data_IF_677421668827
#
_entry.id   IF_677421668827
#
_cell.length_a   1.000
_cell.length_b   1.000
_cell.length_c   1.000
_cell.angle_alpha   90.00
_cell.angle_beta   90.00
_cell.angle_gamma   90.00
#
_symmetry.space_group_name_H-M   'P 1'
#
loop_
_entity.id
_entity.type
_entity.pdbx_description
1 polymer ?
#
# COMPACT_ATOMS: atom_id res chain seq x y z
N UNK A 1 10.73 22.66 28.42
CA UNK A 1 9.96 21.74 27.35
C UNK A 1 10.39 20.29 27.83
N UNK A 2 9.60 19.95 27.77
CA UNK A 2 9.96 18.42 27.37
C UNK A 2 10.92 17.83 26.32
N UNK A 3 12.07 16.98 26.66
CA UNK A 3 13.03 16.54 25.55
C UNK A 3 12.18 15.86 24.44
N UNK A 4 12.38 16.25 22.84
CA UNK A 4 11.79 16.10 21.82
C UNK A 4 12.31 13.78 22.40
N UNK A 5 11.58 13.15 21.46
CA UNK A 5 12.05 11.63 21.66
C UNK A 5 13.08 11.67 20.76
N UNK A 6 13.78 10.34 21.12
CA UNK A 6 15.15 9.90 20.18
C UNK A 6 14.99 8.55 20.03
N UNK A 7 14.17 8.07 20.11
CA UNK A 7 13.50 6.23 20.17
C UNK A 7 11.99 5.98 20.60
N UNK A 8 11.51 5.10 19.68
CA UNK A 8 10.54 4.21 20.12
C UNK A 8 10.37 2.91 19.64
N UNK A 9 9.79 1.93 20.55
CA UNK A 9 9.44 0.93 20.51
C UNK A 9 8.22 0.11 19.72
N UNK A 10 8.32 -0.65 18.86
CA UNK A 10 7.69 -0.92 17.80
C UNK A 10 6.69 -1.92 18.39
N UNK A 11 4.95 -2.12 18.40
CA UNK A 11 4.73 -2.86 18.72
C UNK A 11 4.49 -4.64 18.37
N UNK A 12 4.75 -5.35 19.04
CA UNK A 12 4.67 -6.10 18.86
C UNK A 12 3.74 -7.09 17.61
N UNK A 13 3.89 -6.98 16.98
CA UNK A 13 3.16 -7.63 15.91
C UNK A 13 3.62 -8.54 15.00
N UNK A 14 4.76 -9.18 15.04
CA UNK A 14 5.42 -10.70 15.03
C UNK A 14 4.34 -11.92 15.41
N UNK A 15 4.43 -11.52 16.65
CA UNK A 15 4.11 -12.62 17.51
C UNK A 15 2.50 -12.92 17.99
N UNK A 16 1.92 -11.56 16.98
CA UNK A 16 0.32 -11.16 17.04
C UNK A 16 0.01 -11.89 15.83
N UNK A 17 1.06 -12.10 14.89
CA UNK A 17 0.33 -12.72 13.32
C UNK A 17 0.68 -14.00 13.14
N UNK A 18 -0.50 -14.88 13.65
CA UNK A 18 -0.44 -16.10 13.56
C UNK A 18 0.21 -16.98 12.55
N UNK A 19 0.27 -16.56 11.07
CA UNK A 19 0.52 -17.16 9.96
C UNK A 19 2.00 -17.44 9.47
N UNK A 20 2.98 -18.71 9.41
CA UNK A 20 4.07 -18.46 8.75
C UNK A 20 4.46 -18.04 7.61
N UNK A 21 5.28 -17.77 7.47
CA UNK A 21 6.28 -16.82 5.90
C UNK A 21 6.09 -18.64 5.54
N UNK A 22 6.05 -18.29 4.12
CA UNK A 22 6.40 -19.44 2.92
C UNK A 22 7.12 -18.18 2.22
N UNK A 23 7.78 -19.00 1.33
CA UNK A 23 8.78 -18.40 0.19
C UNK A 23 8.62 -19.58 -0.68
N UNK A 24 8.85 -18.78 -2.09
CA UNK A 24 8.43 -19.13 -3.41
C UNK A 24 10.25 -20.26 -3.64
N UNK A 25 10.16 -21.43 -4.40
CA UNK A 25 11.76 -21.31 -4.57
C UNK A 25 12.53 -21.04 -5.67
N UNK A 26 11.66 -20.30 -6.43
CA UNK A 26 12.29 -19.74 -7.48
C UNK A 26 12.67 -18.02 -7.13
N UNK A 27 12.74 -18.11 -5.77
CA UNK A 27 12.31 -16.34 -5.69
C UNK A 27 13.46 -15.22 -5.69
N UNK A 28 14.92 -16.38 -6.10
CA UNK A 28 16.23 -15.46 -6.06
C UNK A 28 16.52 -15.92 -7.46
N UNK A 29 16.14 -16.10 -8.36
CA UNK A 29 16.12 -16.43 -9.74
C UNK A 29 15.09 -15.40 -10.59
N UNK A 30 14.27 -15.18 -10.28
CA UNK A 30 12.94 -14.05 -10.60
C UNK A 30 13.39 -12.94 -9.95
N UNK A 31 13.61 -12.61 -8.28
CA UNK A 31 14.68 -11.12 -8.06
C UNK A 31 15.14 -10.91 -9.21
N UNK A 32 16.28 -11.75 -9.62
CA UNK A 32 17.68 -10.83 -10.37
C UNK A 32 16.83 -10.98 -11.57
N UNK A 33 16.33 -11.33 -12.36
CA UNK A 33 15.31 -11.50 -13.77
C UNK A 33 14.62 -10.04 -13.72
N UNK A 34 13.80 -9.95 -12.46
CA UNK A 34 12.68 -8.77 -12.24
C UNK A 34 13.82 -7.66 -11.99
N UNK A 35 14.91 -7.84 -11.35
CA UNK A 35 15.72 -6.46 -11.06
C UNK A 35 16.36 -6.47 -12.52
N UNK A 36 16.88 -6.71 -13.14
CA UNK A 36 17.49 -6.72 -14.50
C UNK A 36 16.80 -6.48 -15.75
N UNK A 37 15.35 -6.27 -15.52
CA UNK A 37 14.47 -6.34 -16.31
C UNK A 37 14.17 -4.40 -16.15
N UNK A 38 13.85 -4.23 -14.80
CA UNK A 38 13.47 -2.81 -14.68
C UNK A 38 14.69 -1.89 -15.05
N UNK A 39 15.91 -2.21 -14.48
CA UNK A 39 17.00 -2.01 -14.66
C UNK A 39 17.17 -1.13 -15.40
N UNK A 40 17.21 -2.16 -16.76
CA UNK A 40 17.49 -1.77 -18.27
C UNK A 40 16.54 -0.55 -18.90
N UNK A 41 15.63 -0.24 -18.38
CA UNK A 41 14.38 0.73 -18.87
C UNK A 41 14.46 2.19 -17.82
N UNK A 42 14.84 1.68 -16.19
CA UNK A 42 13.95 2.83 -15.46
C UNK A 42 15.77 3.95 -15.47
N UNK A 43 16.54 3.50 -16.16
CA UNK A 43 18.03 4.72 -15.94
C UNK A 43 18.59 5.18 -14.67
N UNK A 44 18.52 4.32 -13.70
CA UNK A 44 18.40 4.82 -12.31
C UNK A 44 20.11 5.16 -12.02
N UNK A 45 20.21 6.24 -11.16
CA UNK A 45 21.78 6.53 -10.56
C UNK A 45 22.39 5.38 -9.94
N UNK A 46 23.68 5.70 -9.30
CA UNK A 46 24.01 4.65 -8.57
C UNK A 46 23.34 4.52 -7.29
N UNK A 47 22.76 5.25 -6.62
CA UNK A 47 22.71 5.49 -5.56
C UNK A 47 21.40 4.70 -5.44
N UNK A 48 20.32 5.26 -6.40
CA UNK A 48 18.58 4.93 -6.84
C UNK A 48 18.42 3.33 -6.95
N UNK A 49 19.69 2.59 -7.86
CA UNK A 49 19.85 1.48 -8.04
C UNK A 49 20.33 0.68 -7.01
N UNK A 50 21.52 0.92 -5.82
CA UNK A 50 21.70 0.76 -4.79
C UNK A 50 20.29 0.37 -3.76
N UNK A 51 19.68 1.61 -3.69
CA UNK A 51 18.10 1.88 -2.93
C UNK A 51 17.22 0.45 -3.37
N UNK A 52 17.08 0.66 -4.94
CA UNK A 52 16.37 -0.61 -5.17
C UNK A 52 16.67 -1.94 -5.24
N UNK A 53 18.01 -2.23 -5.39
CA UNK A 53 18.32 -3.48 -5.08
C UNK A 53 18.08 -3.41 -3.28
N UNK A 54 18.70 -2.81 -2.73
CA UNK A 54 18.12 -2.97 -1.25
C UNK A 54 17.08 -3.35 -0.39
N UNK A 55 15.76 -2.71 -1.93
CA UNK A 55 14.67 -2.81 -1.32
C UNK A 55 14.05 -4.70 -1.46
N UNK A 56 14.79 -5.46 -2.09
CA UNK A 56 14.85 -7.07 -2.04
C UNK A 56 13.14 -7.38 -2.59
N UNK A 57 12.79 -6.44 -3.45
CA UNK A 57 11.42 -6.29 -3.89
C UNK A 57 10.52 -7.88 -4.50
N UNK A 58 11.44 -8.73 -5.21
CA UNK A 58 11.54 -9.82 -5.21
C UNK A 58 10.83 -11.26 -4.09
N UNK A 59 12.38 -10.99 -2.94
CA UNK A 59 11.68 -11.94 -2.01
C UNK A 59 10.41 -11.54 -1.15
N UNK A 60 9.47 -9.71 -1.50
CA UNK A 60 8.60 -9.77 -0.70
C UNK A 60 7.50 -10.57 -1.76
N UNK A 61 7.39 -10.43 -2.99
CA UNK A 61 6.94 -11.13 -4.06
C UNK A 61 6.89 -12.38 -3.97
N UNK A 62 7.98 -13.12 -3.68
CA UNK A 62 8.06 -14.76 -3.04
C UNK A 62 7.53 -14.94 -2.22
N UNK A 63 7.27 -13.99 -0.88
CA UNK A 63 6.85 -14.10 0.18
C UNK A 63 5.31 -14.05 0.08
N UNK A 64 4.42 -12.85 -0.51
CA UNK A 64 2.97 -12.81 -1.05
C UNK A 64 2.66 -14.04 -2.05
N UNK A 65 3.71 -14.27 -2.76
CA UNK A 65 2.85 -15.40 -4.02
C UNK A 65 3.49 -16.61 -3.74
N UNK A 66 3.59 -16.70 -2.97
CA UNK A 66 4.59 -18.74 -2.39
C UNK A 66 4.11 -19.90 -3.36
N UNK A 67 3.29 -19.89 -3.87
CA UNK A 67 2.58 -20.76 -4.68
C UNK A 67 2.67 -20.65 -5.88
N UNK A 68 3.12 -19.49 -6.21
CA UNK A 68 2.92 -19.11 -8.05
C UNK A 68 3.69 -20.02 -8.52
N UNK A 69 3.47 -19.82 -9.82
CA UNK A 69 4.41 -20.99 -10.84
C UNK A 69 5.60 -19.63 -11.38
N UNK A 70 6.58 -19.97 -11.64
CA UNK A 70 7.71 -19.23 -11.94
C UNK A 70 7.67 -18.16 -13.13
N UNK A 71 6.90 -18.33 -14.14
CA UNK A 71 6.48 -17.25 -15.45
C UNK A 71 5.38 -16.13 -14.43
N UNK A 72 4.16 -16.49 -13.92
CA UNK A 72 3.53 -15.58 -12.96
C UNK A 72 4.34 -15.07 -12.01
N UNK A 73 5.01 -15.87 -11.24
CA UNK A 73 5.56 -15.18 -10.10
C UNK A 73 6.66 -14.12 -10.56
N UNK A 74 7.29 -14.45 -11.87
CA UNK A 74 8.14 -13.22 -12.42
C UNK A 74 7.44 -12.05 -12.84
N UNK A 75 6.16 -12.27 -13.42
CA UNK A 75 4.98 -11.09 -13.26
C UNK A 75 4.56 -9.82 -12.60
N UNK A 76 4.95 -11.12 -11.47
CA UNK A 76 4.14 -10.45 -9.71
C UNK A 76 4.84 -9.61 -9.47
N UNK A 77 6.92 -9.98 -9.88
CA UNK A 77 7.61 -9.49 -9.20
C UNK A 77 8.20 -8.30 -10.41
N UNK A 78 7.67 -8.59 -11.46
CA UNK A 78 8.10 -7.07 -12.25
C UNK A 78 7.17 -6.23 -12.22
N UNK A 79 5.98 -6.85 -11.40
CA UNK A 79 5.42 -5.35 -11.33
C UNK A 79 5.08 -4.92 -9.88
N UNK A 80 5.11 -6.04 -8.81
CA UNK A 80 6.04 -5.21 -7.40
C UNK A 80 6.86 -4.14 -7.84
N UNK A 81 8.23 -4.37 -8.21
CA UNK A 81 9.56 -3.89 -8.87
C UNK A 81 8.91 -2.45 -9.26
N UNK A 82 8.47 -2.47 -10.35
CA UNK A 82 7.56 -1.37 -10.99
C UNK A 82 6.74 -0.29 -10.30
N UNK A 83 5.88 -1.40 -9.06
CA UNK A 83 5.02 -0.29 -8.10
C UNK A 83 5.98 0.59 -7.30
N UNK A 84 7.08 -0.13 -7.10
CA UNK A 84 7.77 0.92 -5.85
C UNK A 84 8.73 1.87 -6.88
N UNK A 85 8.69 1.60 -7.84
CA UNK A 85 9.33 2.72 -8.92
C UNK A 85 8.49 3.75 -9.39
N UNK A 86 7.25 3.42 -9.12
CA UNK A 86 6.08 4.65 -9.36
C UNK A 86 5.87 5.21 -8.67
N UNK A 87 5.60 4.62 -6.95
CA UNK A 87 6.01 4.93 -5.77
C UNK A 87 6.89 6.72 -5.95
N UNK A 88 7.85 5.99 -5.76
CA UNK A 88 9.27 6.64 -6.02
C UNK A 88 9.03 7.94 -6.98
N UNK A 89 8.88 7.74 -8.13
CA UNK A 89 8.81 9.12 -9.27
C UNK A 89 7.74 9.62 -8.60
N UNK A 90 6.92 9.44 -8.29
CA UNK A 90 5.19 10.05 -8.16
C UNK A 90 5.72 11.18 -6.83
N UNK A 91 6.45 10.73 -6.10
CA UNK A 91 7.04 11.61 -4.59
C UNK A 91 7.88 12.84 -5.11
N UNK A 92 8.56 12.65 -6.17
CA UNK A 92 8.89 13.61 -6.74
C UNK A 92 8.64 14.59 -7.47
N UNK A 93 7.66 14.28 -8.23
CA UNK A 93 7.04 14.70 -9.91
C UNK A 93 5.95 15.76 -8.97
N UNK A 94 5.28 16.86 -9.53
CA UNK A 94 4.36 17.88 -8.77
C UNK A 94 2.76 17.61 -9.69
N UNK A 95 1.96 18.10 -9.62
CA UNK A 95 0.47 17.65 -10.10
C UNK A 95 0.60 17.05 -11.17
N UNK A 96 0.88 18.21 -12.13
CA UNK A 96 0.92 18.21 -13.99
C UNK A 96 1.63 16.77 -14.29
N UNK A 97 3.46 16.53 -13.84
CA UNK A 97 3.94 15.39 -14.02
C UNK A 97 3.28 14.09 -13.65
N UNK A 98 2.80 14.31 -12.72
CA UNK A 98 1.90 13.10 -11.72
C UNK A 98 0.51 12.52 -12.59
N UNK A 99 0.11 13.79 -12.99
CA UNK A 99 -0.63 13.28 -13.89
C UNK A 99 -0.24 12.62 -15.42
N UNK A 100 0.70 13.31 -16.37
CA UNK A 100 1.11 12.67 -17.43
C UNK A 100 1.63 11.08 -16.86
N UNK A 101 2.23 10.76 -15.98
CA UNK A 101 2.60 9.63 -15.52
C UNK A 101 1.51 8.82 -15.46
N UNK A 102 0.21 9.04 -14.75
CA UNK A 102 -0.56 8.23 -14.63
C UNK A 102 -1.08 8.00 -16.36
N UNK A 103 -1.29 9.21 -16.88
CA UNK A 103 -1.84 8.25 -18.60
C UNK A 103 -0.90 7.92 -18.99
N UNK A 104 0.56 7.99 -18.89
CA UNK A 104 1.42 7.14 -19.43
C UNK A 104 1.35 5.32 -19.76
N UNK A 105 0.79 4.91 -18.18
CA UNK A 105 0.70 4.16 -17.74
C UNK A 105 -0.62 3.38 -17.47
N UNK A 106 -1.86 4.16 -17.84
CA UNK A 106 -3.21 3.72 -18.12
C UNK A 106 -3.26 3.62 -19.24
N UNK A 107 -2.73 4.34 -20.61
CA UNK A 107 -2.90 3.76 -21.91
C UNK A 107 -2.09 2.67 -22.58
N UNK A 108 -0.81 2.43 -21.34
CA UNK A 108 -0.17 0.71 -21.83
C UNK A 108 -1.05 -0.21 -21.41
N UNK A 109 -1.46 -0.25 -20.40
CA UNK A 109 -2.43 -0.89 -19.50
C UNK A 109 -4.01 -1.03 -20.28
N UNK A 110 -4.21 -0.26 -21.09
CA UNK A 110 -5.23 -0.32 -21.93
C UNK A 110 -5.36 -1.24 -22.93
N UNK A 111 -4.66 -0.82 -24.23
CA UNK A 111 -4.18 -0.68 -25.14
C UNK A 111 -2.32 -1.34 -25.35
N UNK A 112 -1.97 -1.91 -24.67
CA UNK A 112 -0.27 -2.64 -24.65
C UNK A 112 0.14 -2.85 -25.99
N UNK A 113 -1.31 -3.43 -27.28
CA UNK A 113 -0.66 -3.75 -28.23
C UNK A 113 -0.02 -2.46 -28.92
N UNK A 114 -1.02 -1.49 -29.13
CA UNK A 114 -0.81 -0.74 -29.85
C UNK A 114 -0.50 1.19 -29.13
N UNK A 115 -0.31 1.13 -28.17
CA UNK A 115 0.35 2.19 -27.36
C UNK A 115 2.05 1.87 -27.36
N UNK A 116 2.29 3.41 -28.37
CA UNK A 116 3.62 3.51 -28.20
C UNK A 116 4.10 4.95 -27.36
N UNK A 117 5.16 4.48 -27.28
CA UNK A 117 5.61 5.60 -25.88
C UNK A 117 7.29 5.84 -26.18
N UNK A 118 8.20 6.73 -25.58
CA UNK A 118 9.22 6.55 -25.27
C UNK A 118 9.72 6.44 -24.04
N UNK A 119 8.67 6.67 -22.89
CA UNK A 119 8.87 7.15 -21.73
C UNK A 119 8.58 5.40 -21.00
N UNK A 120 10.12 5.56 -19.80
CA UNK A 120 10.43 4.73 -19.24
C UNK A 120 8.84 3.69 -18.14
N UNK A 121 8.30 4.54 -18.07
CA UNK A 121 6.91 3.81 -17.39
C UNK A 121 6.19 3.51 -18.10
N UNK A 122 5.82 4.06 -19.15
CA UNK A 122 4.78 2.78 -20.16
C UNK A 122 5.11 2.07 -21.12
N UNK A 123 6.75 2.21 -21.20
CA UNK A 123 7.70 0.61 -21.42
C UNK A 123 7.53 -0.22 -20.58
N UNK A 124 7.63 -0.29 -19.23
CA UNK A 124 7.60 -1.12 -18.74
C UNK A 124 6.40 -1.83 -17.97
N UNK A 125 5.14 -0.55 -18.13
CA UNK A 125 3.79 -1.09 -18.06
C UNK A 125 3.51 -1.98 -19.01
N UNK A 126 3.94 -1.46 -20.12
CA UNK A 126 3.54 -2.38 -21.38
C UNK A 126 3.89 -4.23 -21.62
N UNK A 127 5.16 -3.65 -21.19
CA UNK A 127 6.50 -4.56 -20.99
C UNK A 127 5.88 -5.95 -19.62
N UNK A 128 5.27 -5.66 -18.86
CA UNK A 128 4.79 -6.58 -17.85
C UNK A 128 3.29 -6.96 -17.88
N UNK A 129 2.85 -5.86 -18.38
CA UNK A 129 1.15 -5.94 -18.69
C UNK A 129 0.95 -7.30 -19.82
N UNK A 130 1.45 -6.83 -21.12
CA UNK A 130 1.71 -7.59 -22.19
C UNK A 130 1.68 -9.15 -21.78
N UNK A 131 2.49 -9.50 -20.94
CA UNK A 131 2.81 -10.89 -20.20
C UNK A 131 1.62 -11.11 -19.49
N UNK A 132 1.42 -10.94 -18.14
CA UNK A 132 -0.19 -10.68 -17.68
C UNK A 132 -1.20 -10.77 -18.39
N UNK A 133 -1.81 -10.44 -19.39
CA UNK A 133 -2.97 -10.03 -20.42
C UNK A 133 -2.90 -11.96 -21.23
N UNK A 134 -1.64 -12.32 -21.44
CA UNK A 134 -1.69 -13.62 -22.20
C UNK A 134 -1.79 -14.53 -21.03
N UNK A 135 -2.52 -15.11 -19.90
CA UNK A 135 -2.65 -15.67 -18.75
C UNK A 135 -3.53 -15.62 -17.73
N UNK A 136 -3.66 -14.04 -17.48
CA UNK A 136 -4.45 -13.46 -16.66
C UNK A 136 -6.10 -14.01 -16.91
N UNK A 137 -7.35 -14.27 -16.23
CA UNK A 137 -8.44 -14.07 -16.82
C UNK A 137 -9.27 -12.84 -17.00
N UNK A 138 -10.25 -12.20 -17.32
CA UNK A 138 -10.64 -11.24 -17.96
C UNK A 138 -11.31 -10.29 -16.66
N UNK A 139 -12.08 -11.05 -15.87
CA UNK A 139 -12.57 -10.49 -14.83
C UNK A 139 -10.72 -10.15 -13.70
N UNK A 140 -10.03 -10.69 -13.16
CA UNK A 140 -8.34 -10.78 -12.94
C UNK A 140 -8.25 -9.06 -13.42
N UNK A 141 -7.81 -9.47 -14.71
CA UNK A 141 -7.62 -8.05 -15.90
C UNK A 141 -8.27 -6.97 -15.62
N UNK A 142 -9.52 -6.92 -15.63
CA UNK A 142 -10.57 -5.59 -15.57
C UNK A 142 -10.57 -4.56 -13.80
N UNK A 143 -10.01 -5.93 -12.91
CA UNK A 143 -9.72 -5.55 -11.69
C UNK A 143 -8.42 -5.04 -11.17
N UNK A 144 -7.66 -5.53 -12.00
CA UNK A 144 -5.90 -5.40 -12.09
C UNK A 144 -6.18 -3.58 -12.83
N UNK A 145 -6.58 -2.86 -13.75
CA UNK A 145 -6.76 -1.65 -14.52
C UNK A 145 -7.04 -0.84 -13.65
N UNK A 146 -8.42 -1.36 -12.93
CA UNK A 146 -9.07 -0.75 -12.14
C UNK A 146 -8.64 -0.21 -10.74
N UNK A 147 -8.00 -1.09 -10.50
CA UNK A 147 -7.25 -1.06 -9.02
C UNK A 147 -6.25 0.12 -9.34
N UNK A 148 -5.23 -0.12 -10.34
CA UNK A 148 -4.67 0.74 -10.89
C UNK A 148 -4.99 2.21 -10.97
N UNK A 149 -5.95 2.55 -11.76
CA UNK A 149 -6.99 3.83 -12.11
C UNK A 149 -7.18 4.65 -10.57
N UNK A 150 -7.59 3.62 -9.21
CA UNK A 150 -7.55 4.18 -7.82
C UNK A 150 -6.22 4.33 -7.43
N UNK A 151 -5.48 3.90 -7.19
CA UNK A 151 -4.20 3.94 -7.36
C UNK A 151 -3.43 4.97 -7.47
N UNK A 152 -3.48 5.73 -8.74
CA UNK A 152 -2.96 6.69 -9.93
C UNK A 152 -3.81 8.48 -8.86
N UNK A 153 -5.54 8.02 -8.82
CA UNK A 153 -6.26 8.87 -8.72
C UNK A 153 -5.49 9.55 -7.04
N UNK A 154 -5.62 8.52 -6.41
CA UNK A 154 -4.78 8.18 -4.65
C UNK A 154 -3.58 9.60 -4.76
N UNK A 155 -2.86 8.62 -5.66
CA UNK A 155 -1.31 9.82 -5.76
C UNK A 155 -1.81 10.93 -5.99
N UNK A 156 -2.01 11.64 -6.78
CA UNK A 156 -2.62 12.70 -7.74
C UNK A 156 -3.24 13.88 -6.12
N UNK A 157 -4.09 13.17 -5.55
CA UNK A 157 -5.12 13.71 -4.11
C UNK A 157 -3.97 13.99 -3.53
N UNK A 158 -3.24 12.90 -3.24
CA UNK A 158 -1.82 12.69 -2.43
C UNK A 158 -0.65 14.18 -2.29
N UNK A 159 -0.35 14.65 -4.04
CA UNK A 159 0.14 15.20 -4.13
C UNK A 159 -0.25 16.73 -3.62
N UNK A 160 -1.97 17.10 -4.00
CA UNK A 160 -2.15 18.24 -3.74
C UNK A 160 -2.42 18.63 -2.01
N UNK A 161 -2.52 17.58 -1.69
CA UNK A 161 -2.68 17.45 -0.29
C UNK A 161 -1.05 18.30 0.64
N UNK A 162 -0.07 17.19 0.02
CA UNK A 162 1.27 17.89 0.27
C UNK A 162 1.53 19.11 -0.34
N UNK A 163 1.48 19.64 -1.13
CA UNK A 163 1.10 21.23 -1.89
C UNK A 163 0.75 21.84 -0.98
N UNK A 164 -0.23 21.92 -0.34
CA UNK A 164 -1.34 22.71 0.68
C UNK A 164 -0.96 22.88 1.56
N UNK A 165 -0.63 21.71 2.05
CA UNK A 165 0.37 21.57 3.31
C UNK A 165 -0.60 20.89 4.60
N UNK A 166 -1.53 20.31 4.47
CA UNK A 166 -2.76 20.04 5.06
C UNK A 166 -2.40 19.02 5.66
N UNK A 167 -2.52 18.86 7.14
CA UNK A 167 -2.33 17.10 7.64
C UNK A 167 -4.09 16.51 7.37
N UNK A 168 -4.66 15.71 6.90
CA UNK A 168 -6.03 15.47 6.73
C UNK A 168 -6.47 15.11 8.09
N UNK A 169 -7.76 15.26 7.87
CA UNK A 169 -8.67 14.28 8.90
C UNK A 169 -7.99 12.65 9.00
N UNK A 170 -8.24 12.37 10.00
CA UNK A 170 -8.03 10.82 10.58
C UNK A 170 -8.62 9.51 9.54
N UNK A 171 -10.07 9.95 9.40
CA UNK A 171 -10.77 8.91 7.88
C UNK A 171 -10.61 9.67 6.71
N UNK A 172 -10.16 10.73 6.30
CA UNK A 172 -9.89 10.88 4.89
C UNK A 172 -8.59 10.51 4.78
N UNK A 173 -7.58 10.25 5.79
CA UNK A 173 -5.66 9.82 5.37
C UNK A 173 -6.58 8.18 5.39
N UNK A 174 -7.34 7.48 5.88
CA UNK A 174 -7.45 6.49 5.67
C UNK A 174 -7.70 5.43 4.84
N UNK A 175 -8.86 6.50 4.33
CA UNK A 175 -9.59 6.41 3.03
C UNK A 175 -8.53 6.27 1.86
N UNK A 176 -8.38 7.89 1.53
CA UNK A 176 -7.10 8.04 1.24
C UNK A 176 -5.40 6.63 0.66
N UNK A 177 -4.99 6.71 1.97
CA UNK A 177 -4.04 5.39 2.04
C UNK A 177 -4.17 4.48 1.72
N UNK A 178 -5.36 3.48 1.75
CA UNK A 178 -5.88 2.66 1.42
C UNK A 178 -5.65 2.55 -0.38
N UNK A 179 -5.72 3.28 -1.13
CA UNK A 179 -5.10 3.42 -2.43
C UNK A 179 -3.71 3.63 -2.59
N UNK A 180 -3.36 4.72 -1.88
CA UNK A 180 -1.92 5.30 -2.22
C UNK A 180 -0.72 3.97 -2.09
N UNK A 181 -1.26 3.08 -1.10
CA UNK A 181 -0.47 1.98 -0.36
C UNK A 181 0.04 0.88 -1.93
N UNK A 182 -0.88 1.33 -2.86
CA UNK A 182 -0.36 0.31 -3.63
C UNK A 182 -1.01 -1.20 -4.05
N UNK A 183 -1.69 -1.79 -2.26
CA UNK A 183 -2.24 -2.41 -2.21
C UNK A 183 -3.28 -3.55 -3.12
N UNK A 184 -3.87 -2.87 -3.37
CA UNK A 184 -5.14 -3.67 -4.43
C UNK A 184 -4.35 -3.96 -5.37
N UNK A 185 -3.94 -3.04 -6.78
CA UNK A 185 -3.43 -4.12 -7.92
C UNK A 185 -2.41 -5.02 -7.45
N UNK A 186 -2.24 -5.70 -6.31
CA UNK A 186 -1.35 -6.35 -6.02
C UNK A 186 -2.35 -7.26 -5.58
N UNK A 187 -3.32 -7.26 -4.91
CA UNK A 187 -4.42 -8.42 -4.79
C UNK A 187 -5.06 -8.85 -5.56
N UNK A 188 -5.50 -7.92 -6.64
CA UNK A 188 -5.55 -8.27 -8.03
C UNK A 188 -4.74 -9.54 -8.75
N UNK A 189 -3.76 -9.51 -8.31
CA UNK A 189 -2.46 -10.27 -8.60
C UNK A 189 -2.43 -12.22 -7.49
N UNK A 190 -3.17 -11.94 -7.34
CA UNK A 190 -3.11 -13.09 -6.01
C UNK A 190 -4.21 -14.24 -7.20
N UNK A 191 -5.03 -13.82 -7.98
CA UNK A 191 -6.12 -14.86 -8.94
C UNK A 191 -4.76 -15.11 -9.87
N UNK A 192 -4.60 -13.90 -10.70
CA UNK A 192 -3.19 -13.99 -11.74
C UNK A 192 -2.23 -15.18 -11.60
N UNK A 193 -1.73 -15.03 -9.93
CA UNK A 193 -0.67 -15.88 -9.36
C UNK A 193 -1.04 -17.31 -9.28
N UNK A 194 -2.49 -17.54 -8.71
CA UNK A 194 -3.13 -18.88 -8.79
C UNK A 194 -3.69 -19.05 -9.69
N UNK A 195 -3.55 -18.91 -11.01
CA UNK A 195 -3.98 -19.28 -12.36
C UNK A 195 -5.76 -19.45 -11.84
N UNK A 196 -6.60 -18.49 -11.17
CA UNK A 196 -7.96 -18.22 -10.77
C UNK A 196 -8.79 -17.12 -11.31
N UNK A 197 -9.81 -17.11 -11.87
CA UNK A 197 -10.94 -15.94 -11.84
C UNK A 197 -11.89 -15.56 -11.28
N UNK A 198 -11.80 -15.40 -10.18
CA UNK A 198 -13.20 -15.84 -9.22
C UNK A 198 -14.45 -14.49 -9.81
N UNK A 199 -15.62 -15.22 -10.01
CA UNK A 199 -16.98 -14.62 -10.64
C UNK A 199 -17.24 -13.12 -9.62
N UNK A 200 -17.61 -12.01 -10.73
CA UNK A 200 -17.76 -10.88 -9.73
C UNK A 200 -18.98 -10.96 -9.04
N UNK A 201 -19.57 -12.02 -8.19
CA UNK A 201 -20.71 -12.40 -7.67
C UNK A 201 -19.94 -12.26 -6.42
N UNK A 202 -18.94 -13.35 -6.80
CA UNK A 202 -17.70 -13.31 -5.19
C UNK A 202 -16.88 -12.68 -4.91
N UNK A 203 -16.36 -11.58 -5.79
CA UNK A 203 -15.24 -10.80 -5.48
C UNK A 203 -16.00 -9.54 -5.23
N UNK A 204 -16.99 -9.34 -5.28
CA UNK A 204 -17.84 -8.33 -5.01
C UNK A 204 -18.87 -8.57 -3.56
N UNK A 205 -18.90 -9.60 -3.12
CA UNK A 205 -19.01 -10.14 -1.68
C UNK A 205 -18.56 -9.27 -0.48
N UNK A 206 -19.76 -9.00 0.25
CA UNK A 206 -19.03 -7.77 1.16
C UNK A 206 -17.58 -8.75 2.35
N UNK A 207 -18.22 -10.09 2.47
CA UNK A 207 -17.01 -10.58 3.24
C UNK A 207 -15.78 -10.85 2.78
N UNK A 208 -15.48 -10.57 1.13
CA UNK A 208 -14.45 -11.03 0.38
C UNK A 208 -13.61 -9.32 0.32
N UNK A 209 -14.85 -8.31 0.41
CA UNK A 209 -14.60 -7.28 0.33
C UNK A 209 -13.68 -6.83 1.82
N UNK A 210 -14.52 -7.22 2.58
CA UNK A 210 -13.98 -7.20 4.06
C UNK A 210 -12.04 -7.90 4.60
N UNK A 211 -11.80 -8.81 3.86
CA UNK A 211 -10.86 -9.65 4.38
C UNK A 211 -9.94 -8.82 3.37
N UNK A 212 -10.19 -8.13 2.07
CA UNK A 212 -9.32 -7.34 1.77
C UNK A 212 -9.03 -6.27 2.37
N UNK A 213 -9.82 -5.25 2.80
CA UNK A 213 -9.61 -4.20 3.68
C UNK A 213 -9.10 -4.38 4.85
N UNK A 214 -9.05 -5.84 6.01
CA UNK A 214 -8.65 -5.95 6.93
C UNK A 214 -6.84 -6.38 6.32
N UNK A 215 -6.54 -7.05 5.05
CA UNK A 215 -5.63 -7.47 4.88
C UNK A 215 -4.51 -5.58 4.13
N UNK A 216 -5.31 -4.88 4.14
CA UNK A 216 -5.03 -3.61 3.29
C UNK A 216 -4.68 -2.64 4.29
N UNK A 217 -5.31 -2.87 5.39
CA UNK A 217 -5.60 -2.20 7.05
C UNK A 217 -4.18 -2.52 7.58
N UNK A 218 -3.64 -4.25 7.41
CA UNK A 218 -2.69 -4.05 8.52
C UNK A 218 -1.53 -4.31 7.37
N UNK A 219 -0.87 -4.10 6.12
CA UNK A 219 -0.21 -3.91 5.27
C UNK A 219 0.17 -2.59 5.44
N UNK A 220 -0.88 -1.81 5.18
CA UNK A 220 -0.72 -0.05 5.02
C UNK A 220 -0.27 0.44 6.79
N UNK A 221 -0.93 -0.11 7.47
CA UNK A 221 -0.64 0.53 9.32
C UNK A 221 0.73 -0.09 9.40
N UNK A 222 1.20 -1.24 8.99
CA UNK A 222 2.32 -1.75 9.85
C UNK A 222 3.64 -1.49 8.79
N UNK A 223 3.19 -0.78 7.13
CA UNK A 223 4.11 0.03 6.61
C UNK A 223 4.63 1.47 7.15
N UNK A 224 3.30 2.50 7.64
CA UNK A 224 3.50 3.64 8.23
C UNK A 224 3.93 3.41 9.36
N UNK A 225 4.30 2.42 10.64
CA UNK A 225 4.73 1.90 11.64
C UNK A 225 6.38 1.75 11.19
N UNK A 226 6.79 0.88 10.04
CA UNK A 226 8.06 1.02 9.51
C UNK A 226 8.89 1.90 8.95
N UNK A 227 7.99 2.76 8.46
CA UNK A 227 8.49 3.42 7.28
C UNK A 227 8.57 4.78 8.16
N UNK A 228 7.83 5.19 9.42
CA UNK A 228 7.78 6.58 10.12
C UNK A 228 9.23 7.06 10.30
N UNK A 229 9.85 6.06 10.90
CA UNK A 229 11.78 6.96 11.27
C UNK A 229 12.53 7.75 10.12
N UNK A 230 12.10 7.67 8.50
CA UNK A 230 12.36 7.71 7.52
C UNK A 230 11.80 8.83 7.14
N UNK A 231 10.97 9.14 7.47
CA UNK A 231 9.81 9.87 6.73
C UNK A 231 9.64 10.71 7.91
N UNK A 232 9.73 11.18 8.78
CA UNK A 232 10.10 12.00 10.08
C UNK A 232 11.29 13.04 9.26
N UNK A 233 12.31 11.86 9.33
CA UNK A 233 13.63 12.59 8.89
C UNK A 233 13.20 13.48 7.70
N UNK A 234 12.64 13.20 6.82
CA UNK A 234 12.09 13.87 5.47
C UNK A 234 11.30 15.13 5.84
N UNK A 235 10.42 15.31 6.92
CA UNK A 235 9.73 15.99 7.04
C UNK A 235 8.16 15.24 6.54
N UNK A 236 8.22 14.62 5.97
CA UNK A 236 6.94 13.67 5.82
C UNK A 236 6.08 13.71 6.32
N UNK A 237 5.03 14.29 5.96
CA UNK A 237 3.45 14.41 7.27
C UNK A 237 2.41 13.24 6.93
N UNK A 238 2.46 12.25 5.76
CA UNK A 238 1.47 11.29 4.76
C UNK A 238 1.79 10.24 5.99
N UNK A 239 1.69 10.18 7.30
CA UNK A 239 2.20 8.99 7.83
C UNK A 239 0.44 8.74 9.04
N UNK A 240 0.37 7.76 9.44
CA UNK A 240 -0.68 7.78 10.29
C UNK A 240 -0.14 8.31 11.74
N UNK A 241 1.34 7.78 12.32
CA UNK A 241 1.63 8.22 13.29
C UNK A 241 1.57 9.81 13.32
N UNK A 242 2.12 10.65 12.09
CA UNK A 242 2.12 11.61 11.94
C UNK A 242 0.88 12.38 12.13
N UNK A 243 -0.42 12.16 11.33
CA UNK A 243 -1.54 12.83 11.85
C UNK A 243 -2.39 12.34 12.88
N UNK A 244 -2.18 10.98 13.63
CA UNK A 244 -2.99 11.07 15.60
C UNK A 244 -1.86 11.64 16.19
N UNK A 245 -0.95 12.03 16.15
CA UNK A 245 0.12 13.01 16.63
C UNK A 245 -0.38 14.50 16.76
N UNK A 246 -0.66 14.89 15.70
CA UNK A 246 -1.36 16.50 15.12
C UNK A 246 -2.52 16.20 15.41
N UNK A 247 -3.44 15.48 15.65
CA UNK A 247 -4.89 15.64 15.57
C UNK A 247 -5.48 15.14 17.28
N UNK A 248 -4.68 14.37 17.60
CA UNK A 248 -5.06 13.91 19.01
C UNK A 248 -4.14 14.43 20.19
N UNK A 249 -3.05 15.65 20.18
CA UNK A 249 -2.13 15.97 20.55
C UNK A 249 -1.23 14.61 21.80
N UNK A 250 -1.17 13.49 20.92
CA UNK A 250 -0.64 12.28 21.71
C UNK A 250 1.04 12.62 21.60
N UNK A 251 1.44 12.35 22.29
CA UNK A 251 3.34 11.78 22.06
C UNK A 251 3.47 10.78 21.23
N UNK A 252 4.66 10.14 20.92
CA UNK A 252 5.52 9.95 19.77
C UNK A 252 4.69 8.00 20.43
N UNK A 253 5.60 7.62 21.41
CA UNK A 253 4.79 6.50 21.38
C UNK A 253 3.64 6.18 21.72
N UNK A 254 3.08 7.14 22.31
CA UNK A 254 0.94 6.64 22.35
C UNK A 254 0.21 6.46 20.96
N UNK A 255 1.30 7.61 20.26
CA UNK A 255 0.62 7.16 18.68
C UNK A 255 1.34 5.82 17.91
N UNK A 256 2.21 5.66 18.12
CA UNK A 256 3.20 4.21 18.09
C UNK A 256 1.74 3.09 18.27
N UNK A 257 1.87 3.25 19.63
CA UNK A 257 1.22 2.55 20.26
C UNK A 257 -0.07 2.26 19.87
N UNK A 258 -0.81 3.33 19.90
CA UNK A 258 -2.26 3.33 19.05
C UNK A 258 -2.57 2.58 17.28
N UNK A 259 -1.25 3.00 16.71
CA UNK A 259 -1.20 2.45 15.37
C UNK A 259 -0.88 0.71 15.56
N UNK A 260 -0.24 0.35 16.53
CA UNK A 260 -0.21 -1.02 17.08
C UNK A 260 -1.44 -1.44 16.99
N UNK A 261 -2.27 -1.13 18.15
CA UNK A 261 -3.31 -1.69 18.37
C UNK A 261 -4.49 -1.76 17.25
N UNK A 262 -4.26 -0.84 16.50
CA UNK A 262 -4.77 -0.75 14.55
C UNK A 262 -4.36 -2.12 14.23
N UNK A 263 -3.36 -2.35 13.74
CA UNK A 263 -2.67 -3.47 13.14
C UNK A 263 -3.10 -4.63 13.98
N UNK A 264 -3.19 -5.24 14.50
CA UNK A 264 -3.79 -5.98 15.74
C UNK A 264 -5.24 -6.69 15.70
N UNK A 265 -5.89 -5.37 15.53
CA UNK A 265 -7.17 -5.28 14.96
C UNK A 265 -7.54 -5.99 13.35
N UNK A 266 -6.90 -5.44 12.46
CA UNK A 266 -6.79 -5.86 11.44
C UNK A 266 -6.53 -7.34 11.02
N UNK A 267 -5.84 -7.92 11.91
CA UNK A 267 -5.82 -9.21 12.09
C UNK A 267 -6.83 -10.37 11.95
N UNK A 268 -7.14 -9.72 13.33
CA UNK A 268 -8.27 -10.73 14.52
C UNK A 268 -9.75 -9.72 13.43
N UNK A 269 -9.58 -8.89 13.18
CA UNK A 269 -10.80 -8.74 12.08
C UNK A 269 -10.99 -9.75 10.73
N UNK A 270 -9.66 -10.02 10.12
CA UNK A 270 -9.37 -10.87 9.13
C UNK A 270 -9.97 -12.19 9.50
N UNK A 271 -9.52 -12.74 10.62
CA UNK A 271 -9.76 -14.43 10.91
C UNK A 271 -11.37 -13.95 11.51
N UNK A 272 -11.85 -13.34 11.71
CA UNK A 272 -13.51 -13.03 11.58
C UNK A 272 -14.57 -13.43 11.02
N UNK A 273 -13.86 -12.30 10.04
CA UNK A 273 -14.34 -12.28 8.63
C UNK A 273 -14.16 -13.64 7.74
N UNK A 274 -12.87 -14.20 7.95
CA UNK A 274 -13.12 -15.53 7.33
C UNK A 274 -13.73 -16.64 8.03
N UNK A 275 -14.20 -16.59 8.74
CA UNK A 275 -15.01 -17.82 9.53
C UNK A 275 -16.51 -17.40 8.98
N UNK A 276 -16.93 -16.08 7.99
CA UNK A 276 -18.14 -15.91 7.97
C UNK A 276 -18.46 -16.00 6.49
N UNK A 277 -17.18 -16.78 5.97
CA UNK A 277 -17.12 -17.22 4.48
C UNK A 277 -18.44 -17.61 4.21
N UNK A 278 -19.42 -17.37 2.83
CA UNK A 278 -20.56 -18.40 2.40
C UNK A 278 -20.09 -19.76 1.99
N UNK A 279 -20.79 -20.51 1.44
CA UNK A 279 -20.47 -21.17 0.40
C UNK A 279 -21.37 -20.84 -1.16
N UNK A 280 -20.38 -20.95 -1.99
CA UNK A 280 -20.80 -20.70 -3.90
C UNK A 280 -20.41 -22.38 -4.20
N UNK A 281 -20.55 -23.31 -3.37
CA UNK A 281 -20.55 -24.33 -4.07
C UNK A 281 -18.53 -24.87 -4.35
N UNK A 282 -18.78 -25.92 -3.92
CA UNK A 282 -17.15 -26.73 -3.51
C UNK A 282 -16.19 -26.44 -4.69
N UNK A 283 -16.58 -26.03 -6.07
CA UNK A 283 -15.13 -25.60 -6.94
C UNK A 283 -14.95 -23.83 -6.81
N UNK A 284 -15.70 -23.39 -6.44
CA UNK A 284 -15.56 -21.50 -6.11
C UNK A 284 -14.86 -21.37 -4.74
N UNK A 285 -15.38 -22.37 -3.75
CA UNK A 285 -14.78 -22.20 -2.45
C UNK A 285 -13.61 -22.36 -2.24
N UNK A 286 -12.78 -23.72 -3.30
CA UNK A 286 -11.88 -24.02 -3.15
C UNK A 286 -10.54 -22.57 -3.84
N UNK A 287 -11.35 -22.09 -4.65
CA UNK A 287 -10.53 -20.92 -5.75
C UNK A 287 -10.35 -19.95 -4.67
N UNK A 288 -12.20 -19.55 -4.22
CA UNK A 288 -11.97 -18.50 -2.91
C UNK A 288 -11.01 -18.52 -1.67
N UNK A 289 -10.93 -20.29 -1.33
CA UNK A 289 -9.74 -20.38 -0.26
C UNK A 289 -8.36 -19.98 -0.94
N UNK A 290 -8.05 -20.54 -1.86
CA UNK A 290 -6.31 -19.99 -2.10
C UNK A 290 -6.69 -18.03 -2.26
N UNK A 291 -7.60 -17.82 -2.78
CA UNK A 291 -7.84 -15.84 -2.69
C UNK A 291 -7.41 -16.25 -1.22
N UNK A 292 -8.21 -15.97 -0.05
CA UNK A 292 -8.12 -15.79 1.19
C UNK A 292 -6.61 -16.01 1.65
N UNK A 293 -6.00 -17.62 1.35
CA UNK A 293 -4.76 -17.60 1.43
C UNK A 293 -3.59 -16.93 1.19
N UNK A 294 -3.94 -16.45 -0.39
CA UNK A 294 -3.23 -15.36 -0.40
C UNK A 294 -2.94 -14.02 -0.11
N UNK A 295 -4.13 -13.53 0.52
CA UNK A 295 -3.99 -12.40 1.65
C UNK A 295 -3.33 -12.61 2.74
N UNK A 296 -3.50 -13.62 3.33
CA UNK A 296 -2.75 -14.40 4.67
C UNK A 296 -1.01 -13.83 4.31
N UNK A 297 -1.08 -14.67 3.11
CA UNK A 297 0.61 -14.51 2.61
C UNK A 297 0.78 -12.85 2.59
N UNK A 298 0.18 -12.22 2.14
CA UNK A 298 0.72 -10.63 1.77
C UNK A 298 0.46 -10.02 3.30
N UNK A 299 -0.22 -10.41 4.23
CA UNK A 299 -0.21 -9.82 5.48
C UNK A 299 1.37 -10.47 6.55
N UNK A 300 1.67 -11.72 5.56
CA UNK A 300 2.98 -12.33 6.73
C UNK A 300 4.15 -11.62 6.15
N UNK A 301 4.33 -11.81 4.70
CA UNK A 301 5.28 -11.55 3.85
C UNK A 301 5.34 -10.22 3.38
N UNK A 302 4.36 -8.85 3.91
CA UNK A 302 5.28 -7.53 3.66
C UNK A 302 5.89 -7.02 5.21
N UNK A 303 4.95 -8.11 6.31
CA UNK A 303 5.72 -7.98 7.73
C UNK A 303 7.19 -8.22 8.26
N UNK A 304 7.41 -9.30 7.39
CA UNK A 304 8.48 -10.12 7.70
C UNK A 304 9.25 -9.39 6.63
N UNK A 305 9.81 -8.91 5.16
CA UNK A 305 9.82 -8.02 4.35
C UNK A 305 10.79 -7.13 5.06
N UNK A 306 9.45 -6.34 6.07
CA UNK A 306 9.66 -4.80 6.37
C UNK A 306 11.16 -4.84 7.21
N UNK A 307 11.61 -6.20 7.62
CA UNK A 307 12.91 -6.25 8.85
C UNK A 307 14.09 -7.12 7.80
N UNK A 308 13.55 -7.43 6.62
CA UNK A 308 14.29 -7.49 5.56
C UNK A 308 14.89 -7.16 4.42
N UNK A 309 14.58 -6.14 4.54
CA UNK A 309 14.98 -4.95 3.48
C UNK A 309 15.55 -3.85 4.09
N UNK A 310 16.53 -3.45 3.35
CA UNK A 310 17.35 -2.30 3.80
C UNK A 310 16.25 -0.87 3.96
N UNK A 311 15.18 -0.83 3.31
CA UNK A 311 14.27 0.41 3.18
C UNK A 311 14.04 1.06 4.40
N UNK A 312 13.84 0.72 5.42
CA UNK A 312 13.47 1.10 6.83
C UNK A 312 14.24 1.15 8.11
N UNK A 313 14.93 -0.06 8.16
CA UNK A 313 15.64 -0.12 9.18
C UNK A 313 17.53 -0.21 9.01
N UNK A 314 17.89 -0.14 7.35
CA UNK A 314 18.97 -0.54 6.79
C UNK A 314 19.68 -1.77 7.34
N UNK A 315 21.08 -1.59 7.95
CA UNK A 315 21.26 -3.47 7.77
C UNK A 315 21.08 -3.86 9.38
N UNK A 316 20.19 -3.08 10.17
CA UNK A 316 19.80 -3.31 11.68
C UNK A 316 18.45 -3.68 11.68
N UNK A 317 17.67 -4.27 10.85
CA UNK A 317 16.65 -4.53 9.90
C UNK A 317 16.00 -5.86 11.29
N UNK A 318 17.28 -7.14 11.09
CA UNK A 318 17.02 -7.90 12.31
C UNK A 318 17.15 -7.66 13.68
N UNK A 319 17.70 -6.64 14.36
CA UNK A 319 17.96 -6.13 15.40
C UNK A 319 17.20 -5.46 15.98
N UNK A 320 16.29 -4.71 15.02
CA UNK A 320 15.26 -3.92 15.36
C UNK A 320 13.88 -5.19 15.56
N UNK A 321 13.79 -5.98 14.84
CA UNK A 321 12.72 -7.18 14.92
C UNK A 321 12.76 -8.02 16.27
N UNK A 322 14.21 -7.99 16.45
CA UNK A 322 14.67 -9.03 17.90
C UNK A 322 14.10 -7.71 19.02
N UNK A 323 14.34 -6.71 19.14
CA UNK A 323 14.74 -5.79 20.00
C UNK A 323 13.51 -4.75 20.08
N UNK A 324 12.76 -4.77 18.86
CA UNK A 324 11.52 -3.52 18.81
C UNK A 324 12.20 -2.12 18.80
N UNK A 325 13.56 -1.95 19.18
CA UNK A 325 13.55 -0.84 19.25
C UNK A 325 13.88 0.28 18.16
N UNK A 326 13.52 1.54 17.34
CA UNK A 326 13.98 2.20 16.84
C UNK A 326 14.72 3.68 17.30
N UNK A 327 15.96 4.00 16.68
CA UNK A 327 16.46 4.98 16.84
C UNK A 327 15.92 5.98 15.79
N UNK A 328 15.47 7.37 16.53
CA UNK A 328 14.99 8.57 15.34
C UNK A 328 16.10 8.87 14.65
N UNK A 329 16.30 8.91 13.14
CA UNK A 329 17.17 9.72 12.43
C UNK A 329 16.90 11.16 12.65
N UNK A 330 18.30 12.34 12.80
CA UNK A 330 18.05 13.50 12.31
C UNK A 330 17.04 13.79 11.34
N UNK A 331 16.62 14.91 12.19
CA UNK A 331 15.71 15.65 10.98
C UNK A 331 16.39 16.28 9.36
N UNK A 332 16.07 16.13 8.35
CA UNK A 332 17.57 16.65 7.65
C UNK A 332 16.77 18.54 7.79
N UNK A 333 17.68 19.16 7.50
CA UNK A 333 17.55 21.01 7.57
C UNK A 333 16.98 21.40 6.87
N UNK A 334 16.80 21.00 5.22
CA UNK A 334 16.48 21.62 4.07
C UNK A 334 15.08 20.36 3.14
N UNK A 335 14.47 20.73 3.12
CA UNK A 335 13.28 20.16 2.37
C UNK A 335 13.86 19.83 0.78
N UNK A 336 15.11 21.08 0.32
CA UNK A 336 15.14 20.91 -1.05
C UNK A 336 16.27 20.40 -1.70
N UNK A 337 16.95 19.90 -0.32
CA UNK A 337 18.38 18.87 -0.49
C UNK A 337 17.87 17.18 -0.41
N UNK A 338 17.30 17.21 0.04
CA UNK A 338 16.65 15.47 -0.28
C UNK A 338 15.80 15.02 -1.19
N UNK A 339 15.85 16.09 -1.80
CA UNK A 339 15.08 15.82 -3.55
C UNK A 339 16.14 16.11 -4.58
N UNK A 340 17.16 16.11 -4.08
CA UNK A 340 18.05 16.07 -4.91
C UNK A 340 19.10 15.51 -5.58
N UNK A 341 18.80 14.33 -5.69
CA UNK A 341 20.43 13.18 -6.62
C UNK A 341 19.54 12.96 -7.19
N UNK A 342 18.30 12.99 -7.44
CA UNK A 342 17.48 12.17 -8.82
C UNK A 342 17.45 13.52 -10.28
N UNK A 343 18.33 13.35 -10.96
CA UNK A 343 18.44 13.73 -12.23
C UNK A 343 17.74 12.45 -13.01
N UNK A 344 16.05 12.46 -13.04
CA UNK A 344 15.26 11.87 -14.05
C UNK A 344 16.15 12.66 -15.54
N UNK A 345 16.71 12.14 -16.06
CA UNK A 345 17.44 12.11 -17.52
C UNK A 345 16.26 12.64 -18.05
N UNK A 346 15.51 14.07 -18.67
CA UNK A 346 14.17 14.05 -19.01
C UNK A 346 13.17 13.07 -19.27
N UNK A 347 12.36 13.12 -17.91
CA UNK A 347 11.24 12.67 -18.33
C UNK A 347 10.12 13.35 -18.11
N UNK A 348 10.35 14.76 -18.67
CA UNK A 348 9.03 15.60 -18.97
C UNK A 348 7.80 15.27 -19.38
N UNK A 349 6.91 15.61 -18.39
CA UNK A 349 5.67 15.05 -19.11
C UNK A 349 5.18 16.36 -19.87
N UNK A 350 5.44 17.05 -20.36
CA UNK A 350 5.21 17.73 -21.54
C UNK A 350 3.88 17.24 -22.21
N UNK A 351 2.97 18.33 -22.10
CA UNK A 351 1.25 17.51 -22.72
C UNK A 351 1.53 16.85 -24.27
N UNK A 352 1.32 15.68 -24.37
CA UNK A 352 1.11 15.00 -25.36
C UNK A 352 -0.17 15.20 -26.13
N UNK A 353 -0.34 14.94 -27.65
CA UNK A 353 -2.09 14.61 -27.80
C UNK A 353 -2.32 14.12 -27.35
N UNK A 354 -3.57 14.73 -26.17
CA UNK A 354 -4.87 14.26 -25.62
C UNK A 354 -5.81 12.74 -26.45
N UNK A 355 -5.35 11.56 -25.92
CA UNK A 355 -6.53 11.04 -25.72
C UNK A 355 -7.26 10.67 -25.20
N UNK A 356 -8.66 10.96 -25.47
CA UNK A 356 -9.57 11.30 -25.12
C UNK A 356 -10.49 9.58 -24.98
N UNK A 357 -10.20 9.22 -23.64
CA UNK A 357 -10.76 7.98 -23.20
C UNK A 357 -12.19 8.21 -23.25
N UNK A 358 -13.50 7.94 -24.10
CA UNK A 358 -14.25 7.71 -24.31
C UNK A 358 -15.16 6.73 -23.16
N UNK A 359 -15.43 6.85 -22.00
CA UNK A 359 -15.83 5.51 -21.84
C UNK A 359 -17.42 6.10 -22.43
N UNK A 360 -18.68 5.10 -22.56
CA UNK A 360 -19.78 4.77 -22.84
C UNK A 360 -20.23 4.98 -21.99
N UNK A 361 -21.55 5.85 -21.55
CA UNK A 361 -21.79 5.95 -20.55
C UNK A 361 -23.25 4.90 -20.35
N UNK A 362 -22.88 4.16 -19.55
CA UNK A 362 -24.11 3.73 -19.02
C UNK A 362 -25.43 3.39 -18.98
N UNK A 363 -25.93 2.87 -20.16
CA UNK A 363 -27.45 3.01 -20.75
C UNK A 363 -28.29 3.45 -19.44
N UNK A 364 -28.99 4.75 -19.60
CA UNK A 364 -30.33 5.79 -18.95
C UNK A 364 -31.11 4.49 -18.43
N UNK A 365 -31.04 5.09 -17.23
CA UNK A 365 -32.64 4.62 -16.12
C UNK A 365 -34.03 4.96 -16.42
N UNK A 366 -34.61 4.35 -16.68
CA UNK A 366 -36.15 4.95 -16.56
C UNK A 366 -36.28 5.75 -15.51
N UNK A 367 -37.37 7.01 -15.62
CA UNK A 367 -38.05 8.04 -14.96
C UNK A 367 -38.77 7.20 -13.58
N UNK A 368 -38.55 6.86 -12.80
CA UNK A 368 -39.07 6.71 -11.67
C UNK A 368 -38.29 7.04 -10.06
N UNK A 369 -37.41 8.18 -10.12
CA UNK A 369 -37.55 9.54 -9.59
C UNK A 369 -36.60 8.64 -8.33
N UNK A 370 -35.75 7.65 -7.93
CA UNK A 370 -35.17 7.73 -6.97
C UNK A 370 -33.63 7.57 -6.95
N UNK A 371 -32.94 8.60 -6.76
CA UNK A 371 -31.83 8.57 -7.01
C UNK A 371 -30.94 9.50 -5.45
N UNK A 372 -30.55 8.74 -4.50
CA UNK A 372 -29.59 8.65 -3.72
C UNK A 372 -28.71 7.38 -3.00
N UNK A 373 -27.58 8.05 -3.65
CA UNK A 373 -26.06 7.16 -2.81
C UNK A 373 -25.28 8.31 -2.59
N UNK A 374 -25.21 9.33 -2.15
CA UNK A 374 -24.22 9.94 -1.16
C UNK A 374 -24.10 9.78 -0.14
N UNK A 375 -24.21 8.46 0.58
CA UNK A 375 -22.98 8.32 2.05
C UNK A 375 -22.41 7.11 2.01
N UNK A 376 -20.82 6.81 1.51
CA UNK A 376 -20.54 5.83 1.16
C UNK A 376 -19.39 5.66 2.46
N UNK A 377 -19.66 6.08 3.96
CA UNK A 377 -19.22 5.84 4.78
C UNK A 377 -19.11 4.16 5.31
N UNK A 378 -18.53 3.40 5.34
CA UNK A 378 -18.68 2.37 5.41
C UNK A 378 -19.32 1.88 7.02
N UNK A 379 -19.79 1.51 7.69
CA UNK A 379 -20.19 1.09 8.89
C UNK A 379 -18.99 0.39 9.62
N UNK A 380 -18.55 -0.38 8.97
CA UNK A 380 -16.90 -1.05 9.71
C UNK A 380 -15.92 0.46 10.34
N UNK A 381 -16.20 1.98 9.66
CA UNK A 381 -15.17 3.04 10.43
C UNK A 381 -15.63 3.56 11.27
N UNK A 382 -17.00 3.35 11.78
CA UNK A 382 -17.52 3.51 13.06
C UNK A 382 -17.79 2.34 14.25
N UNK A 383 -17.42 0.85 13.67
CA UNK A 383 -17.06 0.11 14.81
C UNK A 383 -15.55 0.56 15.04
N UNK A 384 -14.66 0.73 14.30
CA UNK A 384 -13.22 1.08 14.45
C UNK A 384 -12.93 2.37 15.87
N UNK A 385 -13.98 3.06 15.55
CA UNK A 385 -13.34 3.83 16.30
C UNK A 385 -14.72 4.35 17.65
N UNK A 386 -15.53 2.83 17.81
CA UNK A 386 -16.31 3.11 18.94
C UNK A 386 -16.00 2.10 19.71
N UNK A 387 -15.18 0.85 19.03
CA UNK A 387 -14.75 0.26 19.51
C UNK A 387 -13.35 0.30 20.83
N UNK A 388 -12.56 1.60 19.58
CA UNK A 388 -11.44 2.00 20.47
C UNK A 388 -11.43 3.00 21.30
N UNK A 389 -12.96 3.16 21.39
CA UNK A 389 -13.37 4.11 22.55
C UNK A 389 -13.68 3.54 23.76
N UNK A 390 -13.79 2.35 23.49
CA UNK A 390 -14.05 1.16 24.82
C UNK A 390 -12.84 1.03 25.23
N UNK A 391 -11.90 0.35 24.46
CA UNK A 391 -10.70 0.05 24.77
C UNK A 391 -9.60 1.43 25.04
N UNK A 392 -9.91 2.45 25.19
CA UNK A 392 -9.01 4.16 25.72
C UNK A 392 -10.50 4.40 26.93
N UNK A 393 -11.07 3.92 27.39
CA UNK A 393 -11.96 3.44 28.54
C UNK A 393 -10.96 3.66 29.94
N UNK A 394 -10.11 2.42 29.54
CA UNK A 394 -9.49 1.77 30.72
C UNK A 394 -8.24 2.65 31.13
N UNK A 395 -7.72 3.70 30.99
CA UNK A 395 -7.13 3.97 31.39
C UNK A 395 -7.92 5.06 33.02
N UNK A 396 -8.30 4.64 33.91
CA UNK A 396 -8.37 5.30 35.09
C UNK A 396 -7.50 6.28 35.25
N UNK A 397 -7.12 7.48 35.25
CA UNK A 397 -6.07 8.72 35.64
C UNK A 397 -7.06 9.04 37.24
N UNK A 398 -6.05 8.33 38.17
CA UNK A 398 -6.33 9.18 39.46
C UNK A 398 -5.98 10.41 39.57
N UNK A 399 -6.57 11.57 38.76
CA UNK A 399 -6.46 12.97 39.26
C UNK A 399 -6.79 13.36 41.34
N UNK A 400 -5.34 13.23 42.00
CA UNK A 400 -5.71 14.01 43.23
C UNK A 400 -6.22 15.45 43.05
N UNK A 401 -6.86 15.97 43.93
CA UNK A 401 -7.01 17.00 44.14
C UNK A 401 -6.02 18.11 44.92
N UNK A 402 -5.37 18.72 44.38
CA UNK A 402 -4.67 19.85 44.59
C UNK A 402 -5.36 20.92 45.27
N UNK A 403 -5.44 21.13 46.72
CA UNK A 403 -5.73 22.25 47.14
C UNK A 403 -4.65 23.07 47.52
N UNK A 404 -4.67 24.51 46.98
CA UNK A 404 -4.29 25.97 47.67
C UNK A 404 -5.82 26.73 47.52
N UNK A 405 -5.74 27.68 48.79
CA UNK A 405 -6.74 28.22 49.00
C UNK A 405 -6.70 29.77 48.57
N UNK A 406 -7.91 30.18 47.95
CA UNK A 406 -7.81 31.53 47.79
C UNK A 406 -7.41 32.53 49.04
N UNK A 407 -6.77 33.55 49.22
CA UNK A 407 -6.71 35.32 49.37
C UNK A 407 -6.21 35.76 47.98
#
# INVERSE_FOLDING_TARGET
>A
MPRAPRKFILPDLVSHCPYPQRLNEHAATVARASESWLLAEANFSTAHKEAFLGLRAGELTAACYPDAEPDQLQVASDFMSFLFTLDDWSDEFNAEDNYGLAQCVMCALDDPAGFQTSKAAGKLAKSFFSRCRRTAGPGCTQRFIHTMDLFFQAIAQQARDRARGDVPALEEYIALRWDTSGCKPCFALIEYAAGIDLPEEVISHPTIRALEEATNSFVTWSNDLFSYNVEQARRDSHNMIAVIMHRQDLGLQEAVDAVGVLCKASIDRFEQDRRLLPSWGSEIDRDVATYVQGLQNWIVGSLHWSFESTRYFGKDGMSVKKHRLVKLLPKHDDRRKSLSVCSVAAQSFAPGPVCQVDFLPARSPRPDGRADWGKGACPGVFRLLSRSRRAFSSVQLHCRPSNLPLV
#
